data_IF_189908709248
#
_entry.id   IF_189908709248
#
_cell.length_a   1.000
_cell.length_b   1.000
_cell.length_c   1.000
_cell.angle_alpha   90.00
_cell.angle_beta   90.00
_cell.angle_gamma   90.00
#
_symmetry.space_group_name_H-M   'P 1'
#
loop_
_entity.id
_entity.type
_entity.pdbx_description
1 polymer ?
#
# COMPACT_ATOMS: atom_id res chain seq x y z
N UNK A 1 26.21 -6.53 -18.97
CA UNK A 1 26.58 -5.59 -17.74
C UNK A 1 25.75 -6.38 -16.42
N UNK A 2 26.63 -6.95 -15.43
CA UNK A 2 26.22 -7.63 -14.03
C UNK A 2 26.41 -6.33 -13.72
N UNK A 3 24.68 -5.64 -13.55
CA UNK A 3 24.26 -4.48 -12.21
C UNK A 3 24.29 -5.45 -11.33
N UNK A 4 25.78 -4.88 -10.28
CA UNK A 4 25.85 -4.83 -8.91
C UNK A 4 24.28 -4.44 -8.46
N UNK A 5 24.04 -5.58 -7.86
CA UNK A 5 22.31 -5.61 -6.79
C UNK A 5 22.97 -4.60 -6.01
N UNK A 6 22.52 -2.98 -6.35
CA UNK A 6 22.75 -2.29 -5.01
C UNK A 6 21.80 -2.54 -3.75
N UNK A 7 22.36 -3.31 -2.85
CA UNK A 7 21.74 -3.78 -1.50
C UNK A 7 20.95 -2.33 -0.60
N UNK A 8 19.62 -3.11 -0.75
CA UNK A 8 18.85 -1.41 -0.04
C UNK A 8 19.37 -1.25 1.65
N UNK A 9 19.79 0.04 1.81
CA UNK A 9 19.47 0.56 2.95
C UNK A 9 18.55 1.68 3.39
N UNK A 10 17.49 1.17 4.36
CA UNK A 10 17.09 1.49 5.37
C UNK A 10 16.98 2.74 5.83
N UNK A 11 17.38 4.08 6.02
CA UNK A 11 17.39 5.75 6.56
C UNK A 11 16.41 6.58 5.87
N UNK A 12 15.82 6.62 6.92
CA UNK A 12 14.48 7.88 6.50
C UNK A 12 14.45 8.77 7.71
N UNK A 13 14.56 10.56 7.96
CA UNK A 13 14.79 11.31 9.03
C UNK A 13 13.31 11.66 9.07
N UNK A 14 13.15 12.73 7.93
CA UNK A 14 12.20 13.56 7.50
C UNK A 14 11.44 13.48 6.17
N UNK A 15 10.86 14.24 5.95
CA UNK A 15 10.66 14.48 4.64
C UNK A 15 10.80 15.24 3.63
N UNK A 16 12.18 15.48 3.67
CA UNK A 16 12.51 16.84 2.75
C UNK A 16 14.13 16.16 2.26
N UNK A 17 14.79 15.31 2.71
CA UNK A 17 15.95 15.02 2.36
C UNK A 17 16.18 14.55 0.95
N UNK A 18 17.24 14.06 0.57
CA UNK A 18 17.17 13.81 -0.85
C UNK A 18 16.65 11.94 -0.74
N UNK A 19 15.53 11.59 -1.96
CA UNK A 19 15.03 10.66 -2.05
C UNK A 19 15.61 9.88 -3.00
N UNK A 20 16.14 8.83 -2.26
CA UNK A 20 17.04 7.67 -2.81
C UNK A 20 15.62 6.18 -2.92
N UNK A 21 14.97 5.88 -2.03
CA UNK A 21 14.21 4.51 -2.59
C UNK A 21 12.92 5.30 -2.40
N UNK A 22 11.69 4.48 -2.59
CA UNK A 22 10.22 4.68 -2.20
C UNK A 22 9.43 3.52 -2.92
N UNK A 23 8.59 3.21 -1.77
CA UNK A 23 7.54 2.26 -2.47
C UNK A 23 6.24 3.08 -2.70
N UNK A 24 5.95 3.01 -3.95
CA UNK A 24 5.07 2.90 -4.77
C UNK A 24 3.73 2.20 -4.80
N UNK A 25 2.45 2.41 -4.40
CA UNK A 25 1.49 1.31 -4.62
C UNK A 25 0.67 1.01 -6.23
N UNK A 26 0.14 -0.11 -5.89
CA UNK A 26 -0.99 -0.24 -7.18
C UNK A 26 -2.08 -0.48 -6.66
N UNK A 27 -3.08 -0.41 -7.94
CA UNK A 27 -4.63 -0.32 -7.85
C UNK A 27 -5.28 -1.35 -8.18
N UNK A 28 -4.62 -2.43 -8.07
CA UNK A 28 -5.04 -3.92 -8.49
C UNK A 28 -5.62 -4.46 -7.67
N UNK A 29 -6.69 -4.82 -7.75
CA UNK A 29 -7.92 -5.85 -7.07
C UNK A 29 -8.70 -4.74 -5.80
N UNK A 30 -8.19 -3.51 -5.88
CA UNK A 30 -8.55 -2.29 -5.24
C UNK A 30 -10.11 -2.46 -5.13
N UNK A 31 -10.83 -2.81 -3.21
CA UNK A 31 -12.15 -2.78 -2.99
C UNK A 31 -13.02 -2.16 -2.49
N UNK A 32 -13.68 -1.09 -2.86
CA UNK A 32 -14.65 -0.27 -1.87
C UNK A 32 -15.19 -0.87 -0.51
N UNK A 33 -14.31 -0.85 0.48
CA UNK A 33 -14.70 -1.57 1.69
C UNK A 33 -16.02 -1.65 2.18
N UNK A 34 -16.56 -2.86 2.82
CA UNK A 34 -17.81 -2.78 3.32
C UNK A 34 -18.31 -1.83 3.95
N UNK A 35 -19.65 -1.12 4.84
CA UNK A 35 -19.77 -0.36 5.77
C UNK A 35 -19.02 -0.60 6.94
N UNK A 36 -18.26 -0.17 8.06
CA UNK A 36 -17.92 -0.18 9.44
C UNK A 36 -17.65 0.77 10.11
N UNK A 37 -18.02 0.61 11.57
CA UNK A 37 -17.87 1.74 12.11
C UNK A 37 -16.75 2.93 11.60
N UNK A 38 -15.29 2.82 11.56
CA UNK A 38 -14.88 3.50 11.39
C UNK A 38 -14.27 4.00 9.79
N UNK A 39 -15.14 3.42 8.97
CA UNK A 39 -15.39 4.07 7.53
C UNK A 39 -16.63 4.69 7.23
N UNK A 40 -17.99 4.76 7.82
CA UNK A 40 -19.24 5.05 7.93
C UNK A 40 -18.74 6.47 8.47
N UNK A 41 -18.32 7.01 9.51
CA UNK A 41 -18.05 8.46 10.02
C UNK A 41 -17.42 9.45 8.68
N UNK A 42 -16.57 8.49 8.00
CA UNK A 42 -15.99 9.12 6.85
C UNK A 42 -16.32 9.81 5.37
N UNK A 43 -17.54 8.50 5.50
CA UNK A 43 -17.70 8.90 4.12
C UNK A 43 -18.82 9.69 3.84
N UNK A 44 -19.10 11.15 3.07
CA UNK A 44 -19.68 11.92 3.27
C UNK A 44 -20.68 11.21 2.83
N UNK A 45 -22.21 11.68 3.33
CA UNK A 45 -23.81 11.30 2.94
C UNK A 45 -23.74 11.16 1.86
N UNK A 46 -23.63 11.91 0.66
CA UNK A 46 -23.62 12.44 -0.60
C UNK A 46 -23.09 11.94 -1.59
N UNK A 47 -22.11 10.96 -0.74
CA UNK A 47 -20.58 10.01 -1.92
C UNK A 47 -21.50 8.84 -2.88
N UNK A 48 -21.11 9.38 -4.08
CA UNK A 48 -21.26 8.43 -5.20
C UNK A 48 -20.81 7.15 -4.44
N UNK A 49 -19.81 6.64 -3.88
CA UNK A 49 -19.18 5.47 -3.19
C UNK A 49 -20.54 5.15 -2.28
N UNK A 50 -21.37 5.39 -1.34
CA UNK A 50 -22.38 5.13 -0.21
C UNK A 50 -23.22 4.29 -1.34
N UNK A 51 -23.38 3.08 -0.82
CA UNK A 51 -24.00 1.80 -1.55
C UNK A 51 -23.37 0.81 -2.23
N UNK A 52 -21.96 1.05 -2.70
CA UNK A 52 -20.84 0.65 -3.41
C UNK A 52 -20.12 -0.34 -2.35
N UNK A 53 -19.79 -2.02 -2.88
CA UNK A 53 -19.43 -2.66 -2.08
C UNK A 53 -18.48 -3.67 -2.98
N UNK A 54 -17.00 -3.77 -2.56
CA UNK A 54 -16.29 -4.73 -3.10
C UNK A 54 -15.51 -4.25 -4.50
N UNK A 55 -15.26 -5.07 -5.69
CA UNK A 55 -14.23 -4.51 -6.59
C UNK A 55 -14.27 -3.52 -7.52
N UNK A 56 -13.67 -2.60 -7.44
CA UNK A 56 -13.54 -1.19 -8.03
C UNK A 56 -14.10 -1.18 -9.72
N UNK A 57 -14.63 -0.81 -10.35
CA UNK A 57 -14.66 -0.96 -11.77
C UNK A 57 -13.04 -1.04 -12.88
N UNK A 58 -12.87 -1.99 -13.41
CA UNK A 58 -11.92 -1.82 -14.20
C UNK A 58 -10.99 -0.64 -14.80
N UNK A 59 -12.27 0.01 -15.53
CA UNK A 59 -11.41 1.60 -16.12
C UNK A 59 -10.98 2.03 -15.17
N UNK A 60 -11.46 2.36 -13.66
CA UNK A 60 -10.79 2.98 -12.44
C UNK A 60 -9.72 2.55 -12.40
N UNK A 61 -9.27 0.97 -11.95
CA UNK A 61 -7.71 0.34 -11.60
C UNK A 61 -7.14 0.83 -12.72
N UNK A 62 -7.26 0.43 -13.96
CA UNK A 62 -6.57 0.91 -15.56
C UNK A 62 -5.65 2.78 -15.20
N UNK A 63 -7.00 3.42 -15.02
CA UNK A 63 -6.74 4.92 -15.29
C UNK A 63 -5.59 5.21 -13.98
N UNK A 64 -6.07 4.27 -12.97
CA UNK A 64 -5.25 4.64 -11.49
C UNK A 64 -3.92 4.34 -11.83
N UNK A 65 -3.71 3.14 -12.10
CA UNK A 65 -2.57 2.21 -12.55
C UNK A 65 -1.15 3.15 -13.50
N UNK A 66 -2.15 3.85 -14.32
CA UNK A 66 -1.67 4.39 -15.62
C UNK A 66 -0.73 5.80 -14.99
N UNK A 67 -1.70 6.65 -14.18
CA UNK A 67 -1.45 7.76 -13.30
C UNK A 67 0.15 7.04 -11.83
N UNK A 68 -0.17 6.11 -11.16
CA UNK A 68 0.94 5.73 -10.37
C UNK A 68 2.07 5.30 -11.51
N UNK A 69 2.00 4.13 -12.45
CA UNK A 69 3.02 3.97 -13.57
C UNK A 69 3.93 5.31 -13.76
N UNK A 70 2.88 6.09 -14.35
CA UNK A 70 3.53 7.60 -14.56
C UNK A 70 4.67 7.92 -13.97
N UNK A 71 3.80 7.84 -12.40
CA UNK A 71 4.63 8.61 -11.42
C UNK A 71 5.66 8.00 -10.88
N UNK A 72 6.16 6.18 -10.92
CA UNK A 72 7.18 6.14 -11.30
C UNK A 72 7.90 5.76 -11.42
N UNK A 73 7.69 5.76 -13.25
CA UNK A 73 8.83 6.54 -14.17
C UNK A 73 9.29 7.52 -13.94
N UNK A 74 8.99 8.74 -13.71
CA UNK A 74 9.18 10.16 -13.08
C UNK A 74 9.91 10.02 -12.31
N UNK A 75 9.82 9.33 -11.16
CA UNK A 75 10.96 8.97 -9.61
C UNK A 75 12.31 8.28 -10.34
N UNK A 76 11.87 7.66 -11.47
CA UNK A 76 13.10 6.41 -11.80
C UNK A 76 13.81 7.46 -12.47
N UNK A 77 13.42 8.34 -13.66
CA UNK A 77 14.03 9.19 -14.73
C UNK A 77 15.14 10.11 -13.41
N UNK A 78 14.38 10.17 -12.14
CA UNK A 78 15.87 11.53 -11.50
C UNK A 78 16.51 10.00 -10.47
N UNK A 79 16.91 9.31 -10.55
CA UNK A 79 17.16 8.31 -10.31
C UNK A 79 17.24 7.24 -9.18
N UNK A 80 15.46 7.25 -8.64
CA UNK A 80 14.75 6.91 -7.18
C UNK A 80 14.27 5.61 -7.72
N UNK A 81 15.00 4.83 -6.58
CA UNK A 81 14.34 3.31 -6.81
C UNK A 81 13.11 3.36 -6.30
N UNK A 82 12.32 3.03 -7.23
CA UNK A 82 11.18 2.55 -6.84
C UNK A 82 11.00 0.76 -6.62
N UNK A 83 10.07 0.33 -5.62
CA UNK A 83 9.47 -0.77 -5.15
C UNK A 83 7.89 -0.73 -5.22
N UNK A 84 7.24 -1.82 -5.88
CA UNK A 84 6.10 -1.94 -5.87
C UNK A 84 5.80 -3.14 -4.73
N UNK A 85 4.26 -2.97 -4.10
CA UNK A 85 3.87 -3.69 -3.44
C UNK A 85 3.02 -4.82 -4.31
N UNK A 86 2.89 -6.23 -3.35
CA UNK A 86 2.32 -7.38 -3.96
C UNK A 86 1.41 -7.22 -3.91
N UNK A 87 0.06 -7.50 -4.30
CA UNK A 87 -1.64 -7.60 -4.06
C UNK A 87 -2.00 -8.54 -3.98
N UNK A 88 -2.97 -8.49 -2.70
CA UNK A 88 -3.61 -9.57 -2.43
C UNK A 88 -4.98 -9.83 -3.18
N UNK A 89 -5.21 -10.92 -3.19
CA UNK A 89 -6.90 -11.12 -3.52
C UNK A 89 -7.98 -10.22 -2.70
N UNK A 90 -8.23 -9.16 -2.31
CA UNK A 90 -8.72 -7.87 -1.40
C UNK A 90 -10.77 -8.48 -2.00
N UNK A 91 -11.05 -9.18 -2.85
CA UNK A 91 -12.51 -9.69 -2.86
C UNK A 91 -12.40 -11.03 -1.75
N UNK A 92 -11.43 -11.48 -1.42
CA UNK A 92 -12.06 -12.75 0.10
C UNK A 92 -12.65 -11.69 0.92
N UNK A 93 -13.74 -12.36 1.60
CA UNK A 93 -13.61 -12.21 3.06
C UNK A 93 -13.10 -12.56 4.08
N UNK A 94 -12.75 -11.88 5.24
CA UNK A 94 -11.70 -12.06 6.06
C UNK A 94 -12.34 -11.90 7.45
N UNK A 95 -12.22 -12.65 8.58
CA UNK A 95 -12.56 -12.27 9.77
C UNK A 95 -11.48 -12.84 11.00
N UNK A 96 -12.02 -12.27 12.14
CA UNK A 96 -11.69 -12.61 13.55
C UNK A 96 -12.27 -13.12 14.13
N UNK A 97 -12.17 -13.44 15.63
CA UNK A 97 -13.28 -14.03 16.45
C UNK A 97 -14.06 -13.00 17.15
N UNK A 98 -13.85 -11.46 16.56
CA UNK A 98 -14.60 -10.59 16.71
C UNK A 98 -15.35 -9.76 16.08
N UNK A 99 -15.24 -10.21 14.77
CA UNK A 99 -15.70 -9.18 13.68
C UNK A 99 -15.41 -10.04 12.41
N UNK A 100 -16.04 -9.75 11.12
CA UNK A 100 -15.85 -10.13 9.86
C UNK A 100 -16.13 -8.85 9.48
N UNK A 101 -15.44 -9.01 7.65
CA UNK A 101 -15.63 -7.74 6.44
C UNK A 101 -15.62 -9.00 5.15
N UNK A 102 -16.19 -8.59 4.13
CA UNK A 102 -16.85 -9.11 2.88
C UNK A 102 -15.70 -9.03 1.89
N UNK A 103 -14.99 -7.70 2.44
CA UNK A 103 -13.97 -7.52 1.33
C UNK A 103 -13.02 -7.06 2.20
N UNK A 104 -11.82 -6.87 1.64
CA UNK A 104 -10.52 -6.07 1.92
C UNK A 104 -10.76 -4.45 1.59
N UNK A 105 -9.24 -4.26 1.54
CA UNK A 105 -9.23 -2.91 0.87
C UNK A 105 -7.93 -2.54 -0.33
N UNK A 106 -7.01 -2.19 -0.38
CA UNK A 106 -6.28 -2.54 -1.44
C UNK A 106 -4.73 -2.13 -0.78
N UNK A 107 -4.07 -1.96 -1.49
CA UNK A 107 -2.15 -1.46 -1.57
C UNK A 107 -1.83 -0.52 -1.86
N UNK A 108 -2.75 0.54 -2.52
CA UNK A 108 -2.36 2.12 -2.98
C UNK A 108 -1.66 2.75 -2.34
N UNK A 109 -1.95 2.97 -1.12
CA UNK A 109 -1.33 3.54 0.36
C UNK A 109 -0.55 2.91 1.19
N UNK A 110 0.91 3.00 1.15
CA UNK A 110 1.68 2.37 1.78
C UNK A 110 2.29 2.85 2.96
N UNK A 111 1.84 4.25 2.86
CA UNK A 111 2.12 5.68 3.87
C UNK A 111 0.99 5.47 5.50
N UNK A 112 0.11 4.54 4.95
CA UNK A 112 -0.95 4.17 5.73
C UNK A 112 -0.61 3.16 6.38
N UNK A 113 0.44 2.52 6.42
CA UNK A 113 0.51 1.05 6.92
C UNK A 113 2.11 1.26 7.30
N UNK A 114 2.86 1.85 6.79
CA UNK A 114 4.45 1.82 7.08
C UNK A 114 4.65 3.05 7.23
N UNK A 115 5.42 3.40 8.54
CA UNK A 115 6.32 4.30 8.91
C UNK A 115 7.94 3.94 9.04
N UNK A 116 8.65 5.04 8.72
CA UNK A 116 9.80 4.66 8.75
C UNK A 116 10.82 5.51 9.54
N UNK A 117 11.21 5.20 10.58
CA UNK A 117 12.09 5.83 11.24
C UNK A 117 13.45 5.69 11.38
N UNK A 118 14.33 6.46 10.53
CA UNK A 118 15.88 6.12 10.86
C UNK A 118 15.84 4.80 9.77
N UNK A 119 16.52 4.00 10.19
CA UNK A 119 16.60 2.11 9.46
C UNK A 119 15.39 1.12 10.18
N UNK A 120 14.60 2.02 11.06
CA UNK A 120 13.65 1.24 11.15
C UNK A 120 12.37 1.48 10.31
N UNK A 121 11.03 -0.11 9.94
CA UNK A 121 10.67 -0.09 9.35
C UNK A 121 9.40 -0.36 10.40
N UNK A 122 7.92 0.54 10.59
CA UNK A 122 7.05 -0.03 11.78
C UNK A 122 5.72 -0.26 10.76
N UNK A 123 5.09 -1.37 10.82
CA UNK A 123 3.84 -1.69 10.86
C UNK A 123 3.04 -1.17 11.06
N UNK A 124 1.87 -0.28 11.38
CA UNK A 124 0.61 -0.24 11.98
C UNK A 124 -0.02 -0.59 12.33
N UNK A 125 -1.11 -0.52 13.73
CA UNK A 125 -2.16 -1.39 14.05
C UNK A 125 -3.21 -0.79 13.83
N UNK A 126 -3.54 -0.80 12.66
CA UNK A 126 -4.87 -0.27 11.32
C UNK A 126 -6.21 -0.56 12.28
N UNK A 127 -7.44 0.57 11.78
CA UNK A 127 -7.99 0.16 12.61
C UNK A 127 -9.12 0.35 12.29
N UNK A 128 -9.34 -0.30 10.61
CA UNK A 128 -10.42 -0.83 9.71
C UNK A 128 -9.91 -1.79 9.84
N UNK A 129 -10.86 -2.90 9.72
CA UNK A 129 -11.37 -4.38 9.46
C UNK A 129 -10.94 -5.05 8.28
N UNK A 130 -11.38 -4.06 7.23
CA UNK A 130 -10.82 -4.28 5.76
C UNK A 130 -9.63 -3.93 5.18
N UNK A 131 -8.88 -3.42 6.15
CA UNK A 131 -6.82 -3.39 6.61
C UNK A 131 -6.14 -4.05 7.43
N UNK A 132 -6.96 -4.95 7.66
CA UNK A 132 -6.24 -5.90 8.64
C UNK A 132 -5.34 -6.60 8.23
N UNK A 133 -5.44 -7.32 7.09
CA UNK A 133 -4.19 -7.93 6.38
C UNK A 133 -3.40 -7.21 5.31
N UNK A 134 -3.53 -6.15 5.54
CA UNK A 134 -2.81 -4.77 4.20
C UNK A 134 -1.54 -4.93 4.12
N UNK A 135 -0.61 -5.09 6.19
CA UNK A 135 0.82 -5.16 5.83
C UNK A 135 1.25 -6.56 5.06
N UNK A 136 0.45 -7.53 4.61
CA UNK A 136 0.53 -8.82 3.63
C UNK A 136 1.15 -8.01 2.05
N UNK A 137 0.58 -7.36 1.76
CA UNK A 137 0.94 -6.81 0.42
C UNK A 137 2.26 -6.52 0.12
N UNK A 138 2.86 -6.04 1.80
CA UNK A 138 4.44 -5.06 1.58
C UNK A 138 5.46 -6.14 2.17
N UNK A 139 5.03 -7.40 2.92
CA UNK A 139 5.99 -8.56 3.32
C UNK A 139 7.32 -9.00 2.31
N UNK A 140 6.83 -9.07 1.12
CA UNK A 140 7.81 -9.73 0.28
C UNK A 140 9.14 -8.56 0.24
N UNK A 141 8.79 -6.88 0.51
CA UNK A 141 9.74 -6.27 -0.04
C UNK A 141 10.75 -6.06 1.64
N UNK A 142 9.53 -5.76 2.85
CA UNK A 142 10.07 -5.51 4.13
C UNK A 142 11.02 -6.79 4.62
N UNK A 143 10.84 -8.13 4.19
CA UNK A 143 11.57 -9.19 3.88
C UNK A 143 13.06 -9.12 3.52
N UNK A 144 13.01 -8.49 2.17
CA UNK A 144 13.93 -8.26 1.55
C UNK A 144 14.87 -7.00 1.82
N UNK A 145 13.96 -6.35 2.43
CA UNK A 145 15.27 -5.18 2.62
C UNK A 145 15.91 -5.32 4.44
N UNK A 146 15.14 -6.17 5.09
CA UNK A 146 15.89 -6.76 6.50
C UNK A 146 16.88 -7.44 6.41
N UNK A 147 16.76 -8.63 5.26
CA UNK A 147 18.42 -9.11 4.69
C UNK A 147 19.09 -8.70 3.67
N UNK A 148 18.57 -7.41 3.44
CA UNK A 148 19.90 -6.63 2.95
C UNK A 148 20.41 -5.84 3.43
N UNK A 149 19.90 -5.09 4.21
CA UNK A 149 20.49 -4.22 5.60
C UNK A 149 20.23 -4.36 7.00
N UNK A 150 21.63 -4.71 7.43
CA UNK A 150 21.75 -5.33 8.59
C UNK A 150 21.80 -4.39 9.68
N UNK A 151 21.72 -2.87 9.57
CA UNK A 151 21.48 -2.35 10.86
C UNK A 151 20.27 -2.18 11.43
#
# INVERSE_FOLDING_TARGET
MTGSTTKTRVNSWNEWDPLKHVIVGVADGCCIPPPEPALDAKVPEDSDMRGQWGPRPQDTVDKANECLDGFAKILESRGVRVDRPTPLDFNKPVSTPDWQTDTMFGCMPPRDVILTVGAEMLEATMSYRCRWHEYLCYRPLLQKYYNEDPN
#
